data_IF_164432148686
#
_entry.id   IF_164432148686
#
_cell.length_a   1.000
_cell.length_b   1.000
_cell.length_c   1.000
_cell.angle_alpha   90.00
_cell.angle_beta   90.00
_cell.angle_gamma   90.00
#
_symmetry.space_group_name_H-M   'P 1'
#
loop_
_entity.id
_entity.type
_entity.pdbx_description
1 polymer ?
#
# COMPACT_ATOMS: atom_id res chain seq x y z
N UNK A 1 22.81 -2.69 -18.58
CA UNK A 1 23.44 -3.60 -17.33
C UNK A 1 23.18 -4.80 -16.81
N UNK A 2 21.76 -5.11 -16.74
CA UNK A 2 21.23 -6.29 -16.46
C UNK A 2 22.00 -7.46 -17.10
N UNK A 3 21.97 -7.38 -18.67
CA UNK A 3 22.35 -8.35 -19.54
C UNK A 3 24.16 -8.79 -19.16
N UNK A 4 25.27 -8.09 -18.52
CA UNK A 4 26.59 -7.94 -18.01
C UNK A 4 26.42 -9.01 -16.59
N UNK A 5 25.43 -8.49 -16.25
CA UNK A 5 25.17 -8.84 -14.51
C UNK A 5 24.78 -10.23 -14.60
N UNK A 6 23.80 -11.05 -15.19
CA UNK A 6 23.44 -12.36 -15.56
C UNK A 6 24.53 -13.07 -16.13
N UNK A 7 24.92 -12.38 -17.20
CA UNK A 7 25.94 -13.39 -18.29
C UNK A 7 28.06 -13.48 -16.95
N UNK A 8 27.54 -12.52 -15.67
CA UNK A 8 28.54 -12.85 -14.89
C UNK A 8 28.48 -13.89 -14.10
N UNK A 9 27.30 -13.70 -13.52
CA UNK A 9 26.25 -14.34 -11.85
C UNK A 9 26.52 -16.19 -13.10
N UNK A 10 25.85 -15.92 -14.43
CA UNK A 10 26.09 -17.11 -15.46
C UNK A 10 27.49 -18.11 -15.21
N UNK A 11 28.42 -17.13 -15.87
CA UNK A 11 30.16 -17.56 -15.97
C UNK A 11 30.16 -17.82 -14.29
N UNK A 12 29.89 -17.48 -13.47
CA UNK A 12 30.01 -17.75 -11.72
C UNK A 12 30.12 -18.80 -11.41
N UNK A 13 28.16 -19.48 -11.64
CA UNK A 13 27.50 -20.45 -11.35
C UNK A 13 28.41 -21.86 -12.18
N UNK A 14 28.86 -21.69 -13.60
CA UNK A 14 29.33 -22.02 -14.21
C UNK A 14 31.13 -22.51 -13.70
N UNK A 15 32.02 -21.60 -13.34
CA UNK A 15 33.17 -21.56 -12.95
C UNK A 15 33.41 -22.46 -11.84
N UNK A 16 32.21 -22.41 -10.64
CA UNK A 16 32.19 -22.94 -9.38
C UNK A 16 33.00 -24.59 -9.51
N UNK A 17 32.00 -25.60 -10.19
CA UNK A 17 32.02 -26.65 -10.40
C UNK A 17 33.21 -26.95 -11.60
N UNK A 18 33.73 -25.79 -11.84
CA UNK A 18 34.57 -25.92 -12.76
C UNK A 18 35.96 -26.15 -12.43
N UNK A 19 36.44 -25.31 -11.49
CA UNK A 19 37.46 -25.49 -10.63
C UNK A 19 37.14 -26.10 -9.32
N UNK A 20 36.32 -26.06 -9.25
CA UNK A 20 36.49 -27.87 -7.95
C UNK A 20 36.93 -28.94 -8.45
N UNK A 21 36.36 -29.39 -10.06
CA UNK A 21 36.54 -30.64 -10.48
C UNK A 21 38.62 -30.64 -10.49
N UNK A 22 39.45 -29.63 -10.30
CA UNK A 22 40.98 -29.69 -10.26
C UNK A 22 41.33 -29.75 -9.16
N UNK A 23 40.24 -29.30 -7.86
CA UNK A 23 41.01 -29.52 -6.37
C UNK A 23 40.69 -30.51 -5.58
N UNK A 24 39.20 -30.85 -6.05
CA UNK A 24 38.44 -31.66 -5.09
C UNK A 24 38.50 -33.28 -5.73
N UNK A 25 38.16 -34.29 -5.18
CA UNK A 25 38.29 -35.31 -5.76
C UNK A 25 36.32 -35.47 -6.30
N UNK A 26 35.88 -36.34 -7.27
CA UNK A 26 34.74 -36.39 -7.87
C UNK A 26 33.51 -36.38 -6.82
N UNK A 27 33.60 -37.11 -6.03
CA UNK A 27 32.63 -36.97 -4.86
C UNK A 27 32.69 -35.55 -4.29
N UNK A 28 33.68 -35.07 -4.05
CA UNK A 28 33.55 -33.80 -3.95
C UNK A 28 33.12 -32.76 -4.56
N UNK A 29 33.73 -32.77 -5.81
CA UNK A 29 32.88 -32.06 -6.96
C UNK A 29 31.30 -31.90 -7.18
N UNK A 30 30.69 -33.28 -6.89
CA UNK A 30 29.35 -33.31 -6.91
C UNK A 30 28.60 -33.27 -5.88
N UNK A 31 29.53 -33.08 -4.20
CA UNK A 31 28.84 -32.15 -2.93
C UNK A 31 28.42 -30.83 -3.80
N UNK A 32 29.52 -30.18 -4.36
CA UNK A 32 29.62 -28.93 -5.09
C UNK A 32 28.31 -28.75 -5.53
N UNK A 33 28.10 -29.64 -6.65
CA UNK A 33 27.03 -29.24 -7.82
C UNK A 33 25.33 -29.50 -6.83
N UNK A 34 25.60 -30.44 -6.16
CA UNK A 34 24.40 -30.55 -5.05
C UNK A 34 23.85 -29.50 -4.56
N UNK A 35 25.31 -28.78 -3.63
CA UNK A 35 24.95 -27.39 -2.90
C UNK A 35 24.97 -26.55 -3.43
N UNK A 36 25.50 -26.48 -4.92
CA UNK A 36 24.96 -25.25 -5.71
C UNK A 36 23.37 -25.24 -6.38
N UNK A 37 23.23 -26.43 -6.70
CA UNK A 37 21.46 -26.18 -7.06
C UNK A 37 20.58 -26.51 -5.74
N UNK A 38 20.91 -26.52 -4.88
CA UNK A 38 20.43 -26.31 -3.78
C UNK A 38 19.97 -25.09 -3.93
N UNK A 39 21.55 -24.14 -3.41
CA UNK A 39 21.33 -22.27 -3.29
C UNK A 39 20.76 -21.93 -4.21
N UNK A 40 20.77 -22.76 -5.52
CA UNK A 40 19.82 -21.58 -6.59
C UNK A 40 17.99 -22.01 -6.14
N UNK A 41 17.61 -23.19 -6.48
CA UNK A 41 16.32 -24.11 -6.05
C UNK A 41 15.94 -23.24 -4.87
N UNK A 42 16.26 -23.34 -3.74
CA UNK A 42 16.09 -22.74 -2.52
C UNK A 42 16.34 -21.17 -1.77
N UNK A 43 18.15 -21.40 -2.27
CA UNK A 43 18.52 -19.80 -1.82
C UNK A 43 17.77 -18.55 -2.87
N UNK A 44 18.38 -18.90 -3.85
CA UNK A 44 17.56 -17.85 -5.43
C UNK A 44 16.55 -17.34 -5.06
N UNK A 45 14.91 -18.18 -4.96
CA UNK A 45 13.97 -17.32 -4.71
C UNK A 45 13.90 -17.08 -3.11
N UNK A 46 14.57 -17.36 -1.90
CA UNK A 46 14.27 -16.82 -0.79
C UNK A 46 15.07 -15.31 -0.98
N UNK A 47 16.36 -14.68 -1.54
CA UNK A 47 16.98 -13.74 -1.75
C UNK A 47 16.23 -13.19 -2.82
N UNK A 48 15.75 -13.74 -3.92
CA UNK A 48 14.76 -12.58 -4.68
C UNK A 48 13.66 -12.15 -3.89
N UNK A 49 13.01 -12.98 -3.23
CA UNK A 49 11.93 -12.16 -2.05
C UNK A 49 12.25 -11.44 -1.23
N UNK A 50 13.90 -11.40 -0.83
CA UNK A 50 14.02 -10.49 0.13
C UNK A 50 14.67 -9.63 -0.50
N UNK A 51 14.96 -9.01 -1.58
CA UNK A 51 15.54 -8.23 -2.12
C UNK A 51 14.56 -7.22 -2.88
N UNK A 52 13.27 -8.09 -3.25
CA UNK A 52 11.93 -7.39 -3.74
C UNK A 52 11.49 -6.31 -3.13
N UNK A 53 11.17 -7.64 -1.41
CA UNK A 53 10.33 -7.13 -0.52
C UNK A 53 11.00 -5.42 0.43
N UNK A 54 12.81 -5.88 0.29
CA UNK A 54 13.25 -4.78 0.97
C UNK A 54 13.14 -3.27 0.18
N UNK A 55 13.01 -3.92 -1.49
CA UNK A 55 13.33 -2.87 -1.99
C UNK A 55 12.37 -1.82 -2.22
N UNK A 56 10.87 -3.27 -2.07
CA UNK A 56 9.07 -2.49 -1.86
C UNK A 56 9.44 -1.55 -0.93
N UNK A 57 10.05 -2.02 0.53
CA UNK A 57 9.66 -1.13 1.73
C UNK A 57 10.35 0.06 1.40
N UNK A 58 11.57 -0.27 0.72
CA UNK A 58 12.43 1.69 0.90
C UNK A 58 12.10 2.32 -0.17
N UNK A 59 10.86 1.97 -1.54
CA UNK A 59 10.41 2.73 -1.99
C UNK A 59 9.10 3.56 -1.39
N UNK A 60 8.35 2.85 -0.54
CA UNK A 60 6.99 3.28 -0.14
C UNK A 60 7.72 3.98 1.31
N UNK A 61 8.54 3.72 2.09
CA UNK A 61 8.82 4.65 3.39
C UNK A 61 9.40 5.67 2.68
N UNK A 62 9.98 6.16 1.20
CA UNK A 62 10.61 7.43 0.13
C UNK A 62 8.68 7.96 -0.25
N UNK A 63 7.92 7.53 -0.44
CA UNK A 63 6.52 7.57 -0.73
C UNK A 63 5.91 8.62 0.57
N UNK A 64 6.01 7.47 1.23
CA UNK A 64 5.63 8.07 2.90
C UNK A 64 6.00 9.00 3.47
N UNK A 65 7.04 9.64 3.46
CA UNK A 65 7.75 10.79 3.86
C UNK A 65 7.48 12.25 3.38
N UNK A 66 6.48 12.29 2.50
CA UNK A 66 6.28 13.40 1.89
C UNK A 66 5.24 14.23 2.89
N UNK A 67 4.86 13.40 3.31
CA UNK A 67 3.47 13.62 4.46
C UNK A 67 4.02 13.61 6.33
N UNK A 68 5.33 12.88 6.45
CA UNK A 68 5.98 12.63 7.71
C UNK A 68 5.14 14.45 8.53
N UNK A 69 4.84 14.09 9.40
CA UNK A 69 4.38 15.26 10.73
C UNK A 69 3.81 16.19 9.78
N UNK A 70 2.82 15.94 8.75
CA UNK A 70 2.12 16.64 8.39
C UNK A 70 0.73 17.30 9.48
N UNK A 71 0.61 18.34 8.74
CA UNK A 71 -0.46 19.06 10.33
C UNK A 71 -1.66 18.85 9.17
N UNK A 72 -2.90 18.37 9.71
CA UNK A 72 -4.34 17.86 9.49
C UNK A 72 -5.44 18.82 10.43
N UNK A 73 -5.90 19.56 9.93
CA UNK A 73 -7.26 20.23 10.12
C UNK A 73 -8.33 19.87 9.48
N UNK A 74 -9.27 19.39 10.47
CA UNK A 74 -10.39 19.27 10.41
C UNK A 74 -11.35 20.04 10.30
N UNK A 75 -11.96 20.00 9.37
CA UNK A 75 -13.22 21.16 9.25
C UNK A 75 -14.71 20.43 9.67
N UNK A 76 -14.83 18.95 9.09
CA UNK A 76 -15.85 18.48 9.20
C UNK A 76 -15.74 16.89 9.23
N UNK A 77 -16.53 16.07 10.30
CA UNK A 77 -16.46 14.55 9.94
C UNK A 77 -17.90 14.37 10.63
N UNK A 78 -18.71 13.77 9.29
CA UNK A 78 -19.92 13.43 9.91
C UNK A 78 -20.40 11.87 8.89
N UNK A 79 -21.20 11.37 9.09
CA UNK A 79 -22.04 10.39 8.34
C UNK A 79 -22.66 10.93 7.10
N UNK A 80 -22.04 9.68 6.23
CA UNK A 80 -23.04 9.90 4.74
C UNK A 80 -23.53 8.85 4.02
N UNK A 81 -23.93 8.99 3.30
CA UNK A 81 -24.41 7.84 2.34
C UNK A 81 -23.31 7.54 1.31
N UNK A 82 -23.52 6.57 0.96
CA UNK A 82 -22.65 5.91 -0.63
C UNK A 82 -22.42 6.75 -1.48
N UNK A 83 -21.45 6.94 -1.76
CA UNK A 83 -20.85 8.14 -3.22
C UNK A 83 -21.70 7.17 -4.42
N UNK A 84 -22.53 8.10 -5.24
CA UNK A 84 -22.69 7.44 -6.58
C UNK A 84 -21.72 7.41 -7.16
N UNK A 85 -21.12 6.55 -7.15
CA UNK A 85 -19.91 5.81 -8.44
C UNK A 85 -21.09 6.19 -9.69
N UNK A 86 -19.76 6.73 -10.84
CA UNK A 86 -20.64 6.76 -11.73
C UNK A 86 -20.08 5.63 -12.54
N UNK A 87 -20.68 4.77 -13.09
CA UNK A 87 -20.34 3.15 -13.53
C UNK A 87 -19.61 3.46 -14.61
N UNK A 88 -18.54 3.88 -14.20
CA UNK A 88 -17.54 3.31 -15.74
C UNK A 88 -18.27 1.84 -16.42
N UNK A 89 -18.27 2.18 -17.44
CA UNK A 89 -18.21 0.87 -18.21
C UNK A 89 -17.16 -0.50 -17.90
N UNK A 90 -17.85 -0.90 -17.39
CA UNK A 90 -16.85 -1.98 -17.00
C UNK A 90 -15.90 -2.49 -17.63
N UNK A 91 -14.80 -2.63 -17.78
CA UNK A 91 -13.58 -2.87 -18.61
C UNK A 91 -14.01 -4.02 -19.73
N UNK A 92 -14.33 -3.31 -21.36
CA UNK A 92 -15.01 -4.59 -22.00
C UNK A 92 -13.38 -5.74 -21.95
N UNK A 93 -13.31 -6.31 -20.89
CA UNK A 93 -12.33 -7.69 -20.67
C UNK A 93 -12.36 -8.20 -22.21
N UNK A 94 -11.14 -7.88 -22.80
CA UNK A 94 -10.74 -8.27 -24.46
C UNK A 94 -9.37 -9.31 -24.03
N UNK A 95 -9.99 -10.03 -22.95
CA UNK A 95 -8.73 -11.05 -22.57
C UNK A 95 -9.64 -12.81 -23.35
N UNK A 96 -8.33 -12.87 -24.16
CA UNK A 96 -8.21 -13.98 -24.41
C UNK A 96 -6.80 -14.83 -23.69
N UNK A 97 -7.08 -15.84 -22.79
CA UNK A 97 -6.09 -16.93 -22.67
C UNK A 97 -5.05 -16.29 -21.52
N UNK A 98 -6.41 -16.66 -20.14
CA UNK A 98 -5.45 -16.64 -18.62
C UNK A 98 -5.98 -17.99 -18.41
N UNK A 99 -5.75 -19.61 -18.36
CA UNK A 99 -6.15 -20.37 -17.44
C UNK A 99 -5.16 -20.65 -16.32
N UNK A 100 -5.65 -19.87 -15.58
CA UNK A 100 -5.04 -20.11 -14.08
C UNK A 100 -5.57 -20.57 -13.00
N UNK A 101 -5.39 -21.74 -12.72
CA UNK A 101 -6.32 -22.33 -11.96
C UNK A 101 -6.72 -21.65 -10.32
N UNK A 102 -8.40 -22.07 -10.08
CA UNK A 102 -9.02 -21.36 -9.22
C UNK A 102 -7.94 -21.19 -7.58
N UNK A 103 -8.14 -20.41 -7.05
CA UNK A 103 -8.19 -19.83 -5.81
C UNK A 103 -9.41 -19.54 -5.26
N UNK A 104 -10.31 -20.72 -4.65
CA UNK A 104 -11.69 -20.17 -4.47
C UNK A 104 -11.73 -19.78 -2.49
N UNK A 105 -11.01 -18.55 -2.95
CA UNK A 105 -10.94 -17.55 -1.15
C UNK A 105 -12.37 -16.70 -2.24
N UNK A 106 -13.43 -17.55 -1.34
CA UNK A 106 -14.74 -16.84 -1.57
C UNK A 106 -14.38 -15.43 -0.54
N UNK A 107 -14.23 -14.28 -0.84
CA UNK A 107 -13.68 -12.63 -0.24
C UNK A 107 -15.06 -12.60 0.22
N UNK A 108 -15.53 -13.15 1.27
CA UNK A 108 -16.36 -12.08 2.28
C UNK A 108 -15.85 -10.90 2.11
N UNK A 109 -16.42 -10.20 0.98
CA UNK A 109 -16.46 -8.69 0.94
C UNK A 109 -16.64 -8.01 2.83
N UNK A 110 -15.61 -6.89 2.75
CA UNK A 110 -15.86 -6.87 4.07
C UNK A 110 -16.55 -5.72 4.45
N UNK A 111 -17.48 -6.44 5.48
CA UNK A 111 -18.90 -5.88 5.21
C UNK A 111 -19.15 -4.42 5.67
N UNK A 112 -19.65 -3.52 4.65
CA UNK A 112 -19.32 -1.94 4.68
C UNK A 112 -20.60 -1.55 5.77
N UNK A 113 -20.14 -1.39 6.85
CA UNK A 113 -21.35 -1.31 7.70
C UNK A 113 -21.51 0.49 7.59
N UNK A 114 -20.91 1.40 7.29
CA UNK A 114 -21.44 2.84 7.37
C UNK A 114 -20.34 3.77 6.42
N UNK A 115 -20.36 4.58 5.97
CA UNK A 115 -19.89 6.11 4.88
C UNK A 115 -19.32 7.25 6.30
N UNK A 116 -18.11 7.65 6.04
CA UNK A 116 -18.06 8.52 6.73
C UNK A 116 -17.38 9.81 5.74
N UNK A 117 -17.74 11.04 5.91
CA UNK A 117 -17.20 12.29 5.41
C UNK A 117 -16.07 12.63 6.42
N UNK A 118 -15.02 13.12 5.84
CA UNK A 118 -13.90 13.91 6.20
C UNK A 118 -13.45 14.97 5.66
N UNK A 119 -13.67 16.61 6.02
CA UNK A 119 -13.19 17.72 5.39
C UNK A 119 -12.45 18.06 6.15
N UNK A 120 -11.16 17.84 5.28
CA UNK A 120 -9.70 18.17 6.30
C UNK A 120 -8.35 19.27 5.35
N UNK A 121 -7.85 20.02 5.58
CA UNK A 121 -6.82 20.65 5.16
C UNK A 121 -5.61 19.71 5.72
N UNK A 122 -4.61 19.46 4.62
CA UNK A 122 -3.62 18.62 4.54
C UNK A 122 -2.27 19.40 4.36
N UNK A 123 -1.78 19.75 5.63
CA UNK A 123 -0.40 20.80 5.04
C UNK A 123 0.99 19.79 5.67
N UNK A 124 1.56 19.61 4.49
CA UNK A 124 2.97 19.16 4.51
C UNK A 124 3.81 19.62 5.19
N UNK A 125 4.78 19.18 6.22
CA UNK A 125 6.00 19.85 6.54
C UNK A 125 7.12 19.78 6.12
N UNK A 126 7.53 21.32 5.56
CA UNK A 126 8.69 21.41 4.62
C UNK A 126 10.19 20.99 5.18
N UNK A 127 9.92 20.55 6.85
CA UNK A 127 11.43 20.78 7.17
C UNK A 127 11.83 18.89 7.10
N UNK A 128 10.39 18.09 7.18
CA UNK A 128 10.00 16.50 7.42
C UNK A 128 10.08 15.61 5.79
N UNK A 129 9.65 16.92 5.08
CA UNK A 129 8.87 16.63 3.10
C UNK A 129 10.54 15.63 3.03
N UNK A 130 10.85 14.00 2.99
CA UNK A 130 11.33 13.61 1.78
C UNK A 130 11.92 14.40 0.79
N UNK A 131 12.75 13.85 -0.30
CA UNK A 131 12.76 14.21 -1.64
C UNK A 131 11.61 13.87 -2.66
N UNK A 132 10.50 14.03 -1.66
CA UNK A 132 9.41 13.99 -2.53
C UNK A 132 8.32 14.71 -2.17
N UNK A 133 8.10 15.30 -2.77
CA UNK A 133 7.05 17.10 -2.80
C UNK A 133 6.11 16.59 -3.16
N UNK A 134 5.25 15.35 -4.08
CA UNK A 134 3.90 15.56 -4.43
C UNK A 134 3.02 14.41 -3.41
N UNK A 135 2.22 14.26 -3.38
CA UNK A 135 1.73 13.09 -2.77
C UNK A 135 -0.11 12.42 -3.26
N UNK A 136 -0.80 11.46 -3.56
CA UNK A 136 -1.82 11.12 -3.66
C UNK A 136 -2.61 11.06 -2.96
N UNK A 137 -3.52 11.53 -2.94
CA UNK A 137 -4.83 12.10 -2.12
C UNK A 137 -6.06 10.28 -2.32
N UNK A 138 -5.11 9.41 -3.72
CA UNK A 138 -5.89 8.33 -3.42
C UNK A 138 -5.46 7.12 -2.45
N UNK A 139 -4.13 6.86 -1.90
CA UNK A 139 -3.36 6.35 -1.07
C UNK A 139 -3.73 6.45 0.80
N UNK A 140 -5.03 7.30 0.63
CA UNK A 140 -5.48 7.49 2.41
C UNK A 140 -6.27 6.42 2.52
N UNK A 141 -6.05 5.80 3.95
CA UNK A 141 -6.94 5.06 4.44
C UNK A 141 -7.08 5.86 6.20
N UNK A 142 -8.69 5.41 6.26
CA UNK A 142 -9.39 5.47 7.98
C UNK A 142 -8.47 4.54 8.57
N UNK A 143 -7.29 4.79 9.91
CA UNK A 143 -7.34 3.59 11.08
C UNK A 143 -7.45 3.91 12.19
N UNK A 144 -7.29 3.07 13.32
CA UNK A 144 -7.36 3.58 14.46
C UNK A 144 -6.47 4.26 15.27
N UNK A 145 -6.69 4.71 15.85
CA UNK A 145 -6.08 6.02 16.62
C UNK A 145 -4.30 5.18 16.86
N UNK A 146 -4.74 4.56 17.89
CA UNK A 146 -3.90 3.00 19.09
C UNK A 146 -3.44 2.39 17.98
N UNK A 147 -3.38 2.07 16.51
CA UNK A 147 -3.19 1.12 15.90
C UNK A 147 -1.35 2.04 15.48
N UNK A 148 -0.27 0.88 15.83
CA UNK A 148 0.71 1.98 15.49
C UNK A 148 1.44 1.36 14.05
N UNK A 149 1.61 2.55 13.21
CA UNK A 149 2.00 2.96 12.18
C UNK A 149 3.67 2.55 11.87
N UNK A 150 3.79 2.11 10.52
CA UNK A 150 5.21 1.27 10.45
C UNK A 150 5.15 0.68 9.64
N UNK A 151 6.40 0.47 9.03
CA UNK A 151 6.85 -0.62 7.64
C UNK A 151 7.13 -1.86 8.46
N UNK A 152 7.47 -2.33 9.87
CA UNK A 152 7.52 -3.21 10.70
C UNK A 152 6.09 -4.15 11.15
N UNK A 153 5.00 -3.32 10.34
CA UNK A 153 3.48 -3.62 11.10
C UNK A 153 2.46 -3.84 10.00
N UNK A 154 3.45 -4.06 8.80
CA UNK A 154 2.60 -4.04 7.80
C UNK A 154 2.86 -5.73 7.08
N UNK A 155 3.49 -6.74 8.07
CA UNK A 155 3.16 -7.63 7.72
C UNK A 155 2.17 -8.81 8.67
N UNK A 156 0.66 -8.19 8.73
CA UNK A 156 -0.15 -9.23 10.01
C UNK A 156 -1.35 -8.15 9.18
N UNK A 157 -2.44 -9.41 9.65
CA UNK A 157 -3.90 -9.45 8.74
C UNK A 157 -4.68 -8.16 9.65
N UNK A 158 -4.48 -7.29 9.77
CA UNK A 158 -4.99 -6.44 10.33
C UNK A 158 -5.62 -5.27 8.85
N UNK A 159 -6.02 -5.62 8.26
CA UNK A 159 -7.30 -4.60 7.43
C UNK A 159 -8.40 -4.38 7.58
N UNK A 160 -9.01 -5.37 8.87
CA UNK A 160 -10.49 -5.90 9.52
C UNK A 160 -10.99 -4.54 9.79
N UNK A 161 -10.17 -3.66 10.31
CA UNK A 161 -10.58 -2.76 11.56
C UNK A 161 -10.11 -0.89 10.93
N UNK A 162 -10.05 -1.11 9.27
CA UNK A 162 -8.98 -0.18 8.64
C UNK A 162 -10.73 0.60 8.16
N UNK A 163 -10.68 2.22 7.70
CA UNK A 163 -11.54 2.62 6.68
C UNK A 163 -11.02 2.75 5.37
N UNK A 164 -11.74 2.58 4.40
CA UNK A 164 -11.20 2.49 2.72
C UNK A 164 -12.09 3.84 1.96
N UNK A 165 -11.10 4.05 1.23
CA UNK A 165 -11.41 5.43 0.54
C UNK A 165 -12.02 5.21 -0.38
N UNK A 166 -13.24 5.38 0.02
CA UNK A 166 -14.26 5.25 -1.65
C UNK A 166 -14.39 6.84 -2.45
N UNK A 167 -14.08 7.50 -1.72
CA UNK A 167 -14.51 9.12 -2.96
C UNK A 167 -13.29 10.18 -1.97
N UNK A 168 -12.98 11.45 -2.96
CA UNK A 168 -11.84 11.85 -3.05
C UNK A 168 -12.24 13.44 -3.52
N UNK A 169 -12.24 14.71 -2.91
CA UNK A 169 -12.98 16.07 -3.77
C UNK A 169 -11.87 16.89 -3.55
N UNK A 170 -11.43 17.54 -4.10
CA UNK A 170 -10.20 18.48 -3.98
C UNK A 170 -10.98 19.83 -4.26
N UNK A 171 -11.22 20.55 -2.92
CA UNK A 171 -11.27 21.94 -3.23
C UNK A 171 -10.65 23.11 -3.24
N UNK A 172 -10.49 23.63 -4.24
CA UNK A 172 -9.81 24.79 -4.53
C UNK A 172 -9.74 26.13 -4.03
N UNK A 173 -8.92 27.05 -3.84
CA UNK A 173 -8.86 28.45 -3.53
C UNK A 173 -10.13 29.23 -3.83
N UNK A 174 -10.37 29.10 -4.82
CA UNK A 174 -12.33 29.52 -5.18
C UNK A 174 -13.06 29.02 -4.44
N UNK A 175 -13.03 27.45 -4.09
CA UNK A 175 -14.10 26.96 -3.11
C UNK A 175 -15.02 25.96 -4.13
N UNK A 176 -14.26 25.89 -5.34
CA UNK A 176 -15.01 24.99 -5.98
C UNK A 176 -14.54 23.60 -5.98
N UNK A 177 -15.30 22.55 -5.70
CA UNK A 177 -14.99 21.47 -5.81
C UNK A 177 -14.51 20.60 -6.66
N UNK A 178 -13.72 20.01 -7.26
CA UNK A 178 -13.04 19.44 -8.19
C UNK A 178 -13.01 17.19 -7.67
N UNK A 179 -14.05 16.79 -8.56
CA UNK A 179 -14.24 15.41 -8.57
C UNK A 179 -13.08 14.69 -9.15
N UNK A 180 -12.51 13.27 -8.72
CA UNK A 180 -11.49 12.74 -8.04
C UNK A 180 -11.10 12.04 -9.91
N UNK A 181 -11.57 12.19 -10.76
CA UNK A 181 -11.34 12.10 -12.07
C UNK A 181 -10.32 13.42 -12.35
N UNK A 182 -10.42 14.49 -12.35
CA UNK A 182 -9.66 15.87 -12.67
C UNK A 182 -8.57 16.09 -11.92
N UNK A 183 -7.97 15.51 -10.97
CA UNK A 183 -6.69 16.11 -10.83
C UNK A 183 -6.05 15.00 -10.09
N UNK A 184 -4.58 15.15 -10.79
CA UNK A 184 -3.72 14.06 -10.26
C UNK A 184 -2.61 14.30 -9.06
N UNK A 185 -1.37 13.88 -8.67
CA UNK A 185 -0.46 14.31 -7.11
C UNK A 185 -0.61 16.11 -7.28
N UNK A 186 -0.67 16.12 -6.08
CA UNK A 186 -0.80 17.63 -5.35
C UNK A 186 0.86 17.90 -4.73
N UNK A 187 0.88 18.68 -4.73
CA UNK A 187 1.91 19.47 -3.82
C UNK A 187 1.76 20.46 -3.05
N UNK A 188 2.04 20.77 -1.69
CA UNK A 188 1.62 21.33 -0.60
C UNK A 188 0.59 21.45 -0.01
N UNK A 189 -0.31 22.54 0.41
CA UNK A 189 -1.13 22.32 1.37
C UNK A 189 -2.48 22.43 0.43
N UNK A 190 -3.51 21.94 0.78
CA UNK A 190 -4.77 21.00 0.45
C UNK A 190 -5.61 20.90 0.56
N UNK A 191 -6.96 21.55 0.81
CA UNK A 191 -8.53 21.28 1.55
C UNK A 191 -9.36 20.09 0.68
N UNK A 192 -9.49 19.16 1.13
CA UNK A 192 -9.79 18.10 0.88
C UNK A 192 -10.68 17.08 1.28
N UNK A 193 -12.36 16.69 0.06
CA UNK A 193 -13.34 15.84 1.10
C UNK A 193 -13.18 14.17 0.62
N UNK A 194 -12.57 13.89 1.86
CA UNK A 194 -12.68 12.14 1.62
C UNK A 194 -14.13 11.61 1.98
N UNK A 195 -14.46 10.78 1.52
CA UNK A 195 -15.45 9.90 2.10
C UNK A 195 -15.04 8.49 2.37
N UNK A 196 -15.08 7.88 3.26
CA UNK A 196 -14.09 6.30 3.69
C UNK A 196 -15.47 5.67 3.88
N UNK A 197 -15.20 4.22 3.04
CA UNK A 197 -16.30 3.00 3.94
C UNK A 197 -15.49 2.48 5.12
N UNK A 198 -16.60 2.44 5.87
CA UNK A 198 -15.70 1.87 7.94
C UNK A 198 -16.42 1.18 8.09
N UNK A 199 -15.62 -0.22 8.48
CA UNK A 199 -16.26 -1.39 9.35
C UNK A 199 -17.22 -0.70 10.63
N UNK A 200 -17.91 -1.36 11.42
CA UNK A 200 -18.47 -1.04 11.93
C UNK A 200 -17.41 -1.49 13.88
N UNK A 201 -16.09 -2.15 13.31
CA UNK A 201 -15.00 -2.32 14.40
C UNK A 201 -14.74 -1.02 14.52
N UNK A 202 -14.49 0.08 13.27
CA UNK A 202 -14.08 1.32 13.51
C UNK A 202 -14.21 2.33 14.48
N UNK A 203 -14.10 2.76 15.23
CA UNK A 203 -15.22 3.38 16.13
C UNK A 203 -14.16 4.30 17.16
N UNK A 204 -14.77 5.18 17.40
CA UNK A 204 -14.07 6.50 18.75
C UNK A 204 -12.99 7.79 17.36
N UNK A 205 -11.76 7.68 17.93
CA UNK A 205 -10.63 8.26 17.69
C UNK A 205 -9.91 7.27 16.19
N UNK A 206 -9.73 8.06 15.17
CA UNK A 206 -9.16 7.70 13.99
C UNK A 206 -8.55 8.83 13.92
N UNK A 207 -7.01 7.99 13.10
CA UNK A 207 -6.20 8.78 11.65
C UNK A 207 -6.41 8.53 10.50
N UNK A 208 -5.66 9.84 9.94
CA UNK A 208 -5.30 9.43 8.31
C UNK A 208 -4.49 8.93 7.93
N UNK A 209 -4.25 7.54 7.81
CA UNK A 209 -3.03 6.93 6.99
C UNK A 209 -2.78 6.83 5.71
N UNK A 210 -1.78 7.44 5.83
CA UNK A 210 -0.91 7.18 4.02
C UNK A 210 0.42 6.58 3.76
N UNK A 211 0.24 5.51 3.94
CA UNK A 211 1.40 4.66 3.34
C UNK A 211 1.47 3.95 4.88
N UNK A 212 2.71 4.54 5.64
CA UNK A 212 3.35 4.11 7.03
C UNK A 212 3.25 5.06 8.01
N UNK A 213 2.82 6.34 7.66
CA UNK A 213 2.51 7.50 8.25
C UNK A 213 0.96 7.86 8.71
N UNK A 214 0.62 7.62 9.84
CA UNK A 214 -0.24 8.60 10.79
C UNK A 214 -0.46 9.78 10.84
N UNK A 215 -1.30 10.85 10.31
CA UNK A 215 -1.57 12.14 10.69
C UNK A 215 -3.14 12.31 10.64
N UNK A 216 -3.10 13.36 11.86
CA UNK A 216 -4.32 13.89 12.58
C UNK A 216 -5.19 13.27 13.39
N UNK A 217 -6.02 13.49 13.94
CA UNK A 217 -6.84 13.10 14.93
C UNK A 217 -8.33 13.38 14.73
N UNK A 218 -8.96 12.27 14.24
CA UNK A 218 -10.41 12.24 13.45
C UNK A 218 -11.10 11.60 15.15
N UNK A 219 -12.19 12.12 15.57
CA UNK A 219 -13.19 12.14 16.32
C UNK A 219 -14.10 11.37 15.14
N UNK A 220 -14.42 9.83 15.35
CA UNK A 220 -15.31 9.64 14.32
C UNK A 220 -16.91 9.95 14.95
N UNK A 221 -17.95 9.98 14.01
CA UNK A 221 -18.90 9.89 14.77
C UNK A 221 -19.72 8.59 14.93
N UNK A 222 -20.10 8.59 16.40
CA UNK A 222 -20.97 7.20 16.60
C UNK A 222 -21.88 6.49 15.80
N UNK A 223 -22.48 5.72 15.12
CA UNK A 223 -22.66 4.70 14.56
C UNK A 223 -23.85 4.97 15.79
N UNK A 224 -25.35 5.48 15.63
CA UNK A 224 -26.43 5.30 16.17
C UNK A 224 -26.89 3.99 15.98
N UNK A 225 -26.17 3.06 16.78
CA UNK A 225 -26.59 1.77 16.98
C UNK A 225 -28.35 1.30 16.95
N UNK A 226 -28.88 1.71 15.64
CA UNK A 226 -30.33 0.70 14.96
C UNK A 226 -30.67 0.03 15.98
N UNK A 227 -31.56 0.30 17.13
CA UNK A 227 -32.51 -0.95 17.97
C UNK A 227 -33.10 -1.30 16.64
N UNK A 228 -32.49 -2.52 16.18
CA UNK A 228 -32.83 -3.57 15.58
C UNK A 228 -33.92 -4.43 16.55
N UNK A 229 -35.41 -3.55 16.50
CA UNK A 229 -36.45 -4.30 16.78
C UNK A 229 -36.78 -5.40 15.71
#
# INVERSE_FOLDING_TARGET
>A
MLKYLILAFLALVISVPFVASYFLPWWGTLLVIIGEVVLLGVGLPALLKYVITKFAKGLFETKSKVLRNAQVEIHACELTTKPERDELPAPENDDEDSELEGDDSSDLEPKVDRYVLVDCTITPDPRHAGPMTHWDPFDFALAPYGKPMGIEHMDGDTEDDEGSLESVKLTGPDGIEQDDNDFGKIAGPMRLRFIFSCPATLTGRAKLRYYFEGIGDIQLPQHAAGHAT
#
